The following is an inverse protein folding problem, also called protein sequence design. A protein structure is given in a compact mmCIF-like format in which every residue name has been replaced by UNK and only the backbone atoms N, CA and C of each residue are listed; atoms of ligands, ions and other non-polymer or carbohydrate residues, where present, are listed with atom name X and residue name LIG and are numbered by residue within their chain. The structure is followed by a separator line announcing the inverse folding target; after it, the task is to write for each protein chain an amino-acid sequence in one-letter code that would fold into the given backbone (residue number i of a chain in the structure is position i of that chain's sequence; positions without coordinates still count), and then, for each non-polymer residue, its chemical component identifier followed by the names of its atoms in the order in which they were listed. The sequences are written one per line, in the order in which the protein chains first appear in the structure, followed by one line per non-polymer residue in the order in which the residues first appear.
data_IF_130840471157
#
_entry.id   IF_130840471157
#
_cell.length_a   1.000
_cell.length_b   1.000
_cell.length_c   1.000
_cell.angle_alpha   90.00
_cell.angle_beta   90.00
_cell.angle_gamma   90.00
#
_symmetry.space_group_name_H-M   'P 1'
#
loop_
_entity.id
_entity.type
_entity.pdbx_description
1 polymer ?
#
# COMPACT_ATOMS: atom_id res chain seq x y z
N UNK A 1 -3.64 27.39 -10.52
CA UNK A 1 -4.76 25.84 -10.44
C UNK A 1 -3.71 24.48 -10.26
N UNK A 2 -4.04 23.86 -9.64
CA UNK A 2 -3.58 22.55 -9.17
C UNK A 2 -4.01 21.54 -9.99
N UNK A 3 -2.99 20.29 -11.05
CA UNK A 3 -3.96 19.62 -11.02
C UNK A 3 -3.50 18.18 -10.62
N UNK A 4 -4.66 17.70 -10.32
CA UNK A 4 -4.60 15.77 -9.57
C UNK A 4 -4.59 15.30 -10.32
N UNK A 5 -3.94 14.56 -10.63
CA UNK A 5 -4.05 13.28 -11.70
C UNK A 5 -3.57 11.81 -11.70
N UNK A 6 -4.18 10.70 -11.88
CA UNK A 6 -3.90 9.11 -11.84
C UNK A 6 -4.13 8.90 -13.25
N UNK A 7 -3.93 7.39 -13.44
CA UNK A 7 -4.58 6.48 -14.14
C UNK A 7 -5.52 5.69 -13.96
N UNK A 8 -5.93 5.48 -12.40
CA UNK A 8 -7.02 4.87 -11.74
C UNK A 8 -8.28 6.31 -11.65
N UNK A 9 -9.46 5.94 -11.49
CA UNK A 9 -10.48 7.02 -10.66
C UNK A 9 -9.85 7.33 -9.46
N UNK A 10 -10.52 8.51 -9.54
CA UNK A 10 -10.48 9.24 -7.90
C UNK A 10 -10.47 8.73 -6.76
N UNK A 11 -11.98 7.71 -6.48
CA UNK A 11 -11.72 7.58 -5.61
C UNK A 11 -11.56 5.65 -5.15
N UNK A 12 -10.25 5.34 -6.36
CA UNK A 12 -9.52 4.47 -5.79
C UNK A 12 -7.84 4.90 -6.13
N UNK A 13 -7.99 6.06 -5.96
CA UNK A 13 -6.01 6.96 -5.69
C UNK A 13 -6.19 7.22 -4.54
N UNK A 14 -6.48 6.34 -3.78
CA UNK A 14 -6.81 7.09 -1.81
C UNK A 14 -5.49 7.59 -1.31
N UNK A 15 -4.22 7.74 -1.49
CA UNK A 15 -3.67 8.66 -1.57
C UNK A 15 -3.63 10.02 -1.94
N UNK A 16 -4.19 10.28 -3.49
CA UNK A 16 -4.47 11.61 -3.99
C UNK A 16 -5.53 12.06 -3.75
N UNK A 17 -7.04 10.97 -3.36
CA UNK A 17 -8.50 11.38 -2.79
C UNK A 17 -7.99 12.14 -1.56
N UNK A 18 -6.83 11.64 -0.36
CA UNK A 18 -7.00 12.24 0.33
C UNK A 18 -6.61 13.91 0.56
N UNK A 19 -5.10 13.82 -0.29
CA UNK A 19 -5.19 15.65 -0.19
C UNK A 19 -6.07 15.91 -1.20
N UNK A 20 -6.39 15.21 -2.37
CA UNK A 20 -7.70 16.27 -3.09
C UNK A 20 -8.74 16.60 -2.46
N UNK A 21 -9.67 15.88 -1.78
CA UNK A 21 -10.46 15.89 -0.77
C UNK A 21 -10.23 17.28 0.03
N UNK A 22 -9.32 17.65 1.17
CA UNK A 22 -8.59 18.29 1.82
C UNK A 22 -8.10 19.46 1.34
N UNK A 23 -7.71 19.63 0.18
CA UNK A 23 -7.04 21.07 -0.55
C UNK A 23 -8.37 21.75 -0.96
N UNK A 24 -8.30 23.06 -0.63
CA UNK A 24 -8.92 24.26 -0.48
C UNK A 24 -8.96 25.16 -1.77
N UNK A 25 -7.75 24.84 -2.49
CA UNK A 25 -7.92 26.01 -3.41
C UNK A 25 -7.99 25.50 -4.92
N UNK A 26 -8.10 26.15 -5.78
CA UNK A 26 -8.38 25.72 -7.33
C UNK A 26 -8.14 24.77 -7.55
N UNK A 27 -8.61 23.73 -8.15
CA UNK A 27 -8.24 22.20 -8.53
C UNK A 27 -8.97 21.70 -9.46
N UNK A 28 -8.23 20.48 -10.21
CA UNK A 28 -9.20 19.70 -11.42
C UNK A 28 -8.54 18.46 -10.82
N UNK A 29 -9.15 17.30 -11.20
CA UNK A 29 -9.12 15.72 -11.07
C UNK A 29 -8.95 15.46 -12.72
N UNK A 30 -8.24 15.29 -13.46
CA UNK A 30 -8.23 13.89 -14.40
C UNK A 30 -7.67 12.78 -14.52
N UNK A 31 -8.57 11.84 -14.53
CA UNK A 31 -7.89 10.66 -14.69
C UNK A 31 -7.06 10.31 -16.21
N UNK A 32 -5.94 9.81 -16.14
CA UNK A 32 -5.42 9.38 -16.86
C UNK A 32 -4.98 8.18 -18.11
N UNK A 33 -5.52 8.05 -19.31
CA UNK A 33 -5.05 7.39 -20.36
C UNK A 33 -3.57 6.84 -20.63
N UNK A 34 -3.32 5.65 -20.36
CA UNK A 34 -1.90 5.57 -21.00
C UNK A 34 -1.27 5.59 -22.17
N UNK A 35 -0.76 7.08 -22.41
CA UNK A 35 0.02 7.19 -23.63
C UNK A 35 -1.26 8.55 -24.45
N UNK A 36 -2.53 8.92 -23.35
CA UNK A 36 -2.65 9.83 -23.78
C UNK A 36 -2.42 11.50 -23.24
N UNK A 37 -2.22 12.72 -23.94
CA UNK A 37 -2.05 13.65 -23.14
C UNK A 37 -3.24 14.60 -22.27
N UNK A 38 -2.82 15.40 -21.29
CA UNK A 38 -3.96 16.30 -20.82
C UNK A 38 -3.98 17.16 -21.82
N UNK A 39 -5.32 17.31 -22.18
CA UNK A 39 -5.45 18.60 -22.74
C UNK A 39 -5.81 19.91 -21.80
N UNK A 40 -4.74 20.70 -22.42
CA UNK A 40 -4.18 22.14 -21.86
C UNK A 40 -3.70 22.07 -20.68
N UNK A 41 -2.68 20.83 -20.49
CA UNK A 41 -1.49 20.81 -19.53
C UNK A 41 -0.60 22.18 -19.41
N UNK A 42 -0.05 22.65 -21.22
CA UNK A 42 0.73 23.30 -21.08
C UNK A 42 0.32 24.84 -21.40
N UNK A 43 -1.39 24.62 -20.97
CA UNK A 43 -1.99 26.31 -21.86
C UNK A 43 -1.87 27.59 -20.32
N UNK A 44 -0.44 27.05 -19.59
CA UNK A 44 -0.30 28.66 -18.44
C UNK A 44 -1.60 27.90 -17.62
N UNK A 45 -2.69 27.14 -17.49
CA UNK A 45 -3.55 26.85 -16.75
C UNK A 45 -3.33 26.38 -15.17
N UNK A 46 -2.25 25.32 -15.28
CA UNK A 46 -1.70 24.54 -14.30
C UNK A 46 -0.25 25.06 -13.83
N UNK A 47 -0.23 24.91 -12.08
CA UNK A 47 1.14 25.63 -11.79
C UNK A 47 2.03 24.20 -11.32
N UNK A 48 0.64 23.50 -10.78
CA UNK A 48 1.19 21.99 -10.18
C UNK A 48 0.67 21.43 -10.49
N UNK A 49 1.56 19.94 -10.62
CA UNK A 49 0.30 18.56 -11.03
C UNK A 49 0.81 17.94 -9.68
N UNK A 50 0.11 17.13 -9.05
CA UNK A 50 0.15 15.99 -8.35
C UNK A 50 -0.51 14.65 -8.68
N UNK A 51 0.01 13.84 -8.43
CA UNK A 51 0.20 12.50 -9.46
C UNK A 51 0.90 11.01 -8.29
N UNK A 52 0.01 9.72 -8.57
CA UNK A 52 0.45 8.83 -8.02
C UNK A 52 1.14 8.12 -8.48
N UNK A 53 1.46 8.09 -10.09
CA UNK A 53 2.14 7.10 -10.77
C UNK A 53 2.97 8.68 -11.50
N UNK A 54 4.19 8.02 -12.23
CA UNK A 54 5.34 8.42 -12.51
C UNK A 54 4.62 8.88 -14.06
N UNK A 55 5.16 10.25 -14.52
CA UNK A 55 4.78 10.76 -16.13
C UNK A 55 6.02 10.96 -16.96
N UNK A 56 5.52 11.14 -18.04
CA UNK A 56 6.68 11.36 -19.09
C UNK A 56 6.46 13.55 -19.47
N UNK A 57 5.60 14.17 -18.80
CA UNK A 57 5.31 15.52 -18.97
C UNK A 57 4.74 15.93 -18.11
N UNK A 58 4.92 17.04 -17.94
CA UNK A 58 4.05 18.10 -16.63
C UNK A 58 3.82 19.69 -17.10
N UNK A 59 3.01 20.07 -16.34
CA UNK A 59 2.55 21.61 -16.94
C UNK A 59 3.66 22.92 -16.05
N UNK A 60 4.69 21.87 -15.05
CA UNK A 60 5.63 22.99 -14.19
C UNK A 60 5.98 22.00 -13.14
N UNK A 61 5.79 22.47 -12.08
CA UNK A 61 6.41 21.57 -11.05
C UNK A 61 5.31 20.02 -10.95
N UNK A 62 6.00 19.33 -10.28
CA UNK A 62 5.49 17.90 -10.04
C UNK A 62 5.36 17.30 -8.69
N UNK A 63 4.97 16.75 -8.29
CA UNK A 63 4.59 16.30 -6.72
C UNK A 63 4.44 14.89 -7.06
N UNK A 64 5.32 13.73 -7.28
CA UNK A 64 5.00 12.33 -6.80
C UNK A 64 4.45 11.56 -5.53
N UNK A 65 3.25 11.24 -4.97
CA UNK A 65 2.74 10.99 -4.05
C UNK A 65 2.63 9.22 -4.04
N UNK A 66 3.07 8.62 -5.07
CA UNK A 66 2.93 6.91 -4.98
C UNK A 66 1.20 6.30 -4.69
N UNK A 67 1.19 5.78 -5.00
CA UNK A 67 -0.11 4.87 -4.49
C UNK A 67 -0.26 3.74 -3.40
N UNK A 68 0.96 3.62 -2.94
CA UNK A 68 1.33 2.90 -1.91
C UNK A 68 2.71 2.83 -1.34
N UNK A 69 2.77 2.68 0.40
CA UNK A 69 4.24 2.06 1.02
C UNK A 69 4.84 1.52 0.12
N UNK A 70 6.09 2.27 -0.78
CA UNK A 70 6.56 1.22 -2.10
C UNK A 70 7.83 1.13 -1.94
N UNK A 71 7.97 0.16 -0.33
CA UNK A 71 9.13 -0.03 0.09
C UNK A 71 9.07 -1.96 -0.23
N UNK A 72 8.45 -2.54 -0.41
CA UNK A 72 8.34 -4.10 -0.74
C UNK A 72 8.73 -4.52 -1.79
N UNK A 73 8.23 -4.35 -3.00
CA UNK A 73 8.57 -4.46 -4.28
C UNK A 73 9.48 -4.09 -4.82
N UNK A 74 10.55 -4.35 -5.32
CA UNK A 74 11.44 -3.67 -6.72
C UNK A 74 10.68 -3.01 -7.68
N UNK A 75 9.99 -2.36 -7.61
CA UNK A 75 9.24 -1.76 -8.80
C UNK A 75 10.01 -0.69 -9.50
N UNK A 76 10.26 -0.92 -10.63
CA UNK A 76 10.96 -0.41 -11.79
C UNK A 76 12.44 -0.08 -12.23
N UNK A 77 13.45 -0.44 -10.50
CA UNK A 77 14.67 -0.16 -10.76
C UNK A 77 15.24 -1.13 -11.17
N UNK A 78 15.21 -2.53 -11.13
CA UNK A 78 15.89 -3.83 -11.38
C UNK A 78 15.47 -4.98 -11.97
N UNK A 79 14.08 -4.72 -12.60
CA UNK A 79 13.20 -5.69 -13.36
C UNK A 79 12.99 -5.64 -14.63
N UNK A 80 13.75 -6.21 -15.62
CA UNK A 80 13.42 -5.75 -16.99
C UNK A 80 12.66 -5.81 -17.96
N UNK A 81 11.36 -6.50 -16.88
CA UNK A 81 9.91 -6.03 -17.59
C UNK A 81 9.02 -4.69 -17.14
N UNK A 82 10.06 -4.06 -16.25
CA UNK A 82 9.02 -2.87 -15.70
C UNK A 82 9.61 -1.57 -16.45
N UNK A 83 8.59 -1.06 -16.85
CA UNK A 83 9.03 -0.12 -18.59
C UNK A 83 9.20 1.28 -17.12
N UNK A 84 9.06 1.21 -16.05
CA UNK A 84 8.87 2.97 -15.58
C UNK A 84 10.36 3.15 -15.09
N UNK A 85 11.35 3.72 -15.88
CA UNK A 85 12.40 4.88 -15.95
C UNK A 85 11.99 5.75 -15.12
N UNK A 86 12.78 6.39 -13.76
CA UNK A 86 12.72 7.86 -13.31
C UNK A 86 12.21 8.92 -14.43
N UNK A 87 11.57 9.64 -13.90
CA UNK A 87 11.26 10.81 -14.25
C UNK A 87 11.46 12.00 -13.84
N UNK A 88 13.28 12.49 -14.45
CA UNK A 88 13.75 14.00 -14.09
C UNK A 88 12.79 15.23 -13.90
N UNK A 89 11.78 14.69 -14.39
CA UNK A 89 10.49 15.78 -13.98
C UNK A 89 10.03 16.05 -12.78
N UNK A 90 10.17 14.84 -11.65
CA UNK A 90 9.26 15.00 -10.28
C UNK A 90 10.20 16.07 -9.71
N UNK A 91 9.88 17.08 -9.16
CA UNK A 91 9.81 18.24 -8.45
C UNK A 91 10.53 17.80 -6.74
N UNK A 92 9.34 16.89 -6.57
CA UNK A 92 9.40 16.18 -5.38
C UNK A 92 8.68 15.27 -5.08
N UNK A 93 9.15 14.21 -4.25
CA UNK A 93 8.38 13.29 -3.73
C UNK A 93 8.34 12.77 -2.55
N UNK A 94 7.23 12.26 -1.85
CA UNK A 94 7.03 11.92 -0.52
C UNK A 94 7.46 10.14 -0.36
N UNK A 95 7.96 10.47 1.00
CA UNK A 95 8.27 9.14 1.70
C UNK A 95 7.43 8.88 2.80
N UNK A 96 7.49 7.63 3.35
CA UNK A 96 6.70 6.88 4.46
C UNK A 96 7.42 6.87 5.62
N UNK A 97 8.50 7.41 5.29
CA UNK A 97 9.60 7.71 6.66
C UNK A 97 10.85 8.02 5.89
N UNK A 98 12.01 8.12 6.77
CA UNK A 98 13.54 8.98 6.26
C UNK A 98 14.04 7.98 5.95
N UNK A 99 14.12 6.39 6.67
CA UNK A 99 14.92 5.20 5.67
C UNK A 99 14.29 5.06 3.79
N UNK A 100 12.92 5.28 3.62
CA UNK A 100 12.18 4.92 2.61
C UNK A 100 12.78 5.89 1.48
N UNK A 101 13.70 7.62 2.14
CA UNK A 101 13.58 9.03 0.84
C UNK A 101 14.89 7.31 0.03
N UNK A 102 15.91 6.79 0.09
CA UNK A 102 16.77 6.25 -1.05
C UNK A 102 16.15 5.80 -1.98
N UNK A 103 15.12 4.19 -1.47
CA UNK A 103 13.92 3.98 -2.12
C UNK A 103 13.28 4.34 -3.13
N UNK A 104 13.09 5.94 -2.70
CA UNK A 104 12.15 6.88 -3.55
C UNK A 104 12.41 7.64 -4.66
N UNK A 105 13.70 8.33 -4.01
CA UNK A 105 14.72 8.86 -4.78
C UNK A 105 15.34 7.85 -6.26
N UNK A 106 15.20 6.74 -5.76
CA UNK A 106 16.28 5.80 -6.80
C UNK A 106 15.04 5.50 -7.65
N UNK A 107 13.67 5.07 -7.36
CA UNK A 107 12.50 5.16 -7.96
C UNK A 107 12.13 6.08 -8.94
N UNK A 108 12.16 7.32 -8.63
CA UNK A 108 11.82 8.75 -9.07
C UNK A 108 12.77 8.76 -10.46
N UNK A 109 14.08 8.27 -9.78
CA UNK A 109 15.12 8.95 -10.91
C UNK A 109 15.63 10.34 -10.56
N UNK A 110 16.02 10.76 -9.04
CA UNK A 110 16.13 11.83 -8.46
C UNK A 110 16.85 12.33 -7.60
N UNK A 111 17.40 13.12 -6.64
CA UNK A 111 18.28 12.99 -5.49
C UNK A 111 17.41 13.19 -4.13
N UNK A 112 17.68 12.60 -2.95
CA UNK A 112 17.37 12.47 -1.63
C UNK A 112 16.42 13.44 -1.13
N UNK A 113 17.38 14.86 -1.91
CA UNK A 113 17.12 16.06 -1.30
C UNK A 113 15.46 16.78 -1.97
N UNK A 114 15.17 15.72 -2.72
CA UNK A 114 13.79 16.30 -3.43
C UNK A 114 13.07 15.15 -2.72
N UNK A 115 13.32 14.39 -1.76
CA UNK A 115 12.36 13.28 -1.41
C UNK A 115 11.69 13.72 0.31
N UNK A 116 10.13 13.84 0.60
CA UNK A 116 10.07 14.37 1.62
C UNK A 116 9.76 13.78 2.80
N UNK A 117 9.99 12.97 3.73
CA UNK A 117 9.60 11.73 4.43
C UNK A 117 7.86 12.34 5.35
N UNK A 118 6.90 12.96 4.18
CA UNK A 118 5.50 13.40 4.93
C UNK A 118 4.73 12.09 5.50
N UNK A 119 4.84 11.02 5.65
CA UNK A 119 4.08 9.75 5.36
C UNK A 119 3.23 9.53 4.62
N UNK A 120 2.22 9.22 4.44
CA UNK A 120 1.46 8.46 3.51
C UNK A 120 0.00 8.96 3.72
N UNK A 121 -0.68 10.25 2.93
CA UNK A 121 -1.99 10.84 3.05
C UNK A 121 -3.36 9.88 3.71
N UNK A 122 -3.58 8.33 3.04
CA UNK A 122 -4.80 7.77 2.76
C UNK A 122 -3.95 7.12 4.43
N UNK A 123 -2.84 7.15 4.80
CA UNK A 123 -3.02 6.70 6.72
C UNK A 123 -3.43 7.32 7.53
N UNK A 124 -3.66 8.49 7.12
CA UNK A 124 -4.22 9.54 8.12
C UNK A 124 -6.28 9.13 8.36
N UNK A 125 -6.65 8.22 7.94
CA UNK A 125 -7.91 7.92 8.51
C UNK A 125 -7.78 6.75 9.15
N UNK A 126 -6.73 6.13 9.35
CA UNK A 126 -6.33 4.99 10.36
C UNK A 126 -6.54 5.39 11.84
N UNK A 127 -6.02 6.53 12.02
CA UNK A 127 -6.25 7.01 13.33
C UNK A 127 -7.20 7.71 13.74
N UNK A 128 -8.24 7.63 13.09
CA UNK A 128 -9.68 8.41 13.80
C UNK A 128 -10.53 7.17 13.88
N UNK A 129 -10.15 5.96 13.13
CA UNK A 129 -10.71 4.62 13.10
C UNK A 129 -10.89 3.59 14.36
N UNK A 130 -11.91 3.39 14.39
CA UNK A 130 -12.74 2.89 15.37
C UNK A 130 -12.40 0.77 15.34
N UNK A 131 -12.22 -0.06 15.78
CA UNK A 131 -12.35 -1.33 15.17
C UNK A 131 -14.06 -2.06 15.61
N UNK A 132 -14.82 -2.26 15.05
CA UNK A 132 -15.79 -2.59 15.22
C UNK A 132 -15.86 -4.25 16.22
N UNK A 133 -16.91 -4.00 17.54
CA UNK A 133 -16.50 -5.18 18.32
C UNK A 133 -17.13 -6.81 17.67
N UNK A 134 -16.48 -7.19 18.19
CA UNK A 134 -16.69 -8.95 17.52
C UNK A 134 -16.66 -9.73 18.51
N UNK A 135 -17.73 -10.63 19.02
CA UNK A 135 -17.25 -12.09 19.72
C UNK A 135 -16.26 -12.80 19.48
N UNK A 136 -15.62 -12.50 18.34
CA UNK A 136 -14.53 -13.47 18.02
C UNK A 136 -13.21 -12.40 17.02
N UNK A 137 -11.71 -13.45 16.83
CA UNK A 137 -10.93 -12.57 16.61
C UNK A 137 -10.68 -13.18 15.29
N UNK A 138 -10.31 -11.42 14.64
CA UNK A 138 -10.44 -11.93 13.13
C UNK A 138 -9.08 -11.26 12.15
N UNK A 139 -8.64 -12.44 11.36
CA UNK A 139 -8.08 -12.68 10.21
C UNK A 139 -7.95 -12.61 9.11
N UNK A 140 -7.40 -11.01 8.78
CA UNK A 140 -7.24 -10.97 7.29
C UNK A 140 -6.39 -11.56 6.77
N UNK A 141 -6.86 -11.86 5.82
CA UNK A 141 -5.95 -12.23 4.27
C UNK A 141 -5.98 -11.70 2.91
N UNK A 142 -4.73 -10.69 2.77
CA UNK A 142 -4.91 -9.89 1.49
C UNK A 142 -3.44 -9.88 0.71
N UNK A 143 -3.64 -11.09 -0.22
CA UNK A 143 -2.57 -11.18 -0.94
C UNK A 143 -2.82 -10.50 -2.04
N UNK A 144 -1.28 -10.24 -2.73
CA UNK A 144 -0.74 -9.91 -4.07
C UNK A 144 -1.54 -10.40 -5.05
N UNK A 145 -1.55 -9.40 -6.05
CA UNK A 145 -2.01 -10.54 -7.43
C UNK A 145 -0.73 -10.69 -7.94
N UNK A 146 -0.68 -12.27 -8.50
CA UNK A 146 0.02 -12.88 -8.60
C UNK A 146 -0.53 -14.09 -9.67
N UNK A 147 -0.07 -14.66 -10.72
CA UNK A 147 -0.43 -15.88 -11.31
C UNK A 147 -0.27 -17.11 -10.93
N UNK A 148 -1.02 -18.35 -11.25
CA UNK A 148 -0.74 -19.38 -9.72
C UNK A 148 -1.80 -19.21 -8.85
N UNK A 149 -1.75 -20.59 -7.91
CA UNK A 149 -2.46 -21.03 -6.66
C UNK A 149 -1.39 -21.09 -5.10
N UNK A 150 -1.36 -19.83 -5.04
CA UNK A 150 -0.27 -19.82 -3.79
C UNK A 150 -0.74 -19.41 -2.03
N UNK A 151 -2.11 -19.25 -2.34
CA UNK A 151 -2.64 -19.27 -1.33
C UNK A 151 -3.17 -20.33 -0.66
N UNK A 152 -3.41 -20.11 0.91
CA UNK A 152 -3.81 -21.22 1.99
C UNK A 152 -4.78 -21.82 1.19
N UNK A 153 -5.42 -22.91 2.00
CA UNK A 153 -6.00 -24.36 1.42
C UNK A 153 -7.31 -23.55 2.52
N UNK A 154 -8.34 -22.84 1.79
CA UNK A 154 -9.25 -22.37 3.23
C UNK A 154 -10.05 -23.88 3.52
N UNK A 155 -9.75 -25.16 2.90
CA UNK A 155 -10.51 -26.18 3.83
C UNK A 155 -9.39 -26.18 5.32
N UNK A 156 -8.40 -26.30 4.77
CA UNK A 156 -7.55 -26.62 6.07
C UNK A 156 -7.39 -25.45 6.78
N UNK A 157 -7.85 -24.24 6.37
CA UNK A 157 -7.62 -23.20 7.67
C UNK A 157 -9.18 -23.16 8.36
N UNK A 158 -9.98 -23.73 7.85
CA UNK A 158 -11.62 -24.29 8.06
C UNK A 158 -10.93 -25.43 9.33
N UNK A 159 -10.29 -26.32 9.70
CA UNK A 159 -10.49 -27.48 10.09
C UNK A 159 -9.40 -27.12 10.86
N UNK A 160 -8.42 -26.18 10.70
CA UNK A 160 -7.49 -25.92 11.93
C UNK A 160 -7.95 -24.53 12.94
N UNK A 161 -8.54 -23.55 12.57
CA UNK A 161 -8.92 -22.21 12.95
C UNK A 161 -10.08 -22.74 14.17
N UNK A 162 -9.09 -22.44 15.47
CA UNK A 162 -10.10 -22.27 16.61
C UNK A 162 -11.79 -21.77 16.69
N UNK A 163 -12.28 -22.05 17.33
CA UNK A 163 -13.73 -20.97 18.28
C UNK A 163 -13.20 -19.99 18.40
N UNK A 164 -13.73 -19.39 18.02
CA UNK A 164 -13.82 -17.36 18.34
C UNK A 164 -13.26 -17.23 17.25
N UNK A 165 -12.29 -17.48 16.32
CA UNK A 165 -11.51 -16.88 15.42
C UNK A 165 -12.33 -16.98 13.90
N UNK A 166 -11.95 -15.78 13.09
CA UNK A 166 -12.41 -15.81 11.75
C UNK A 166 -11.21 -15.84 10.55
N UNK A 167 -11.49 -16.32 9.54
CA UNK A 167 -10.79 -15.95 8.72
C UNK A 167 -11.13 -15.40 7.11
N UNK A 168 -10.74 -13.75 6.91
CA UNK A 168 -11.32 -13.07 6.24
C UNK A 168 -10.50 -13.11 5.10
N UNK A 169 -11.03 -13.51 3.76
CA UNK A 169 -9.98 -13.38 2.49
C UNK A 169 -10.43 -12.32 1.93
N UNK A 170 -9.53 -10.86 1.27
CA UNK A 170 -9.95 -10.22 0.63
C UNK A 170 -9.22 -10.48 -0.34
N UNK A 171 -9.45 -10.77 -1.56
CA UNK A 171 -9.47 -10.78 -2.99
C UNK A 171 -8.46 -9.29 -3.48
N UNK A 172 -7.07 -9.58 -4.40
CA UNK A 172 -7.25 -8.18 -5.01
C UNK A 172 -8.19 -7.75 -6.07
N UNK A 173 -8.11 -7.12 -6.51
CA UNK A 173 -9.20 -6.48 -7.58
C UNK A 173 -8.57 -6.93 -8.65
N UNK A 174 -7.36 -7.04 -9.29
CA UNK A 174 -7.18 -7.52 -10.78
C UNK A 174 -7.79 -9.41 -10.37
N UNK A 175 -7.12 -9.83 -9.05
CA UNK A 175 -7.91 -11.65 -9.29
C UNK A 175 -9.05 -11.58 -8.99
N UNK A 176 -10.12 -10.49 -9.28
CA UNK A 176 -11.55 -10.27 -9.20
C UNK A 176 -11.96 -11.71 -7.73
N UNK A 177 -13.41 -11.84 -7.97
CA UNK A 177 -14.08 -13.11 -7.22
C UNK A 177 -13.61 -14.22 -6.85
N UNK A 178 -12.46 -14.48 -7.21
CA UNK A 178 -11.59 -15.95 -7.25
C UNK A 178 -11.56 -16.99 -6.03
N UNK A 179 -12.27 -16.35 -4.71
CA UNK A 179 -12.27 -17.35 -3.89
C UNK A 179 -13.83 -17.33 -3.28
N UNK A 180 -13.76 -18.92 -2.90
CA UNK A 180 -15.35 -19.43 -2.38
C UNK A 180 -15.33 -20.20 -1.23
N UNK A 181 -16.31 -19.63 -0.14
CA UNK A 181 -15.99 -20.11 1.14
C UNK A 181 -18.17 -21.05 1.53
N UNK A 182 -17.72 -21.99 1.96
CA UNK A 182 -19.24 -22.78 2.45
C UNK A 182 -19.21 -22.46 4.21
N UNK A 183 -18.05 -22.06 4.80
CA UNK A 183 -17.41 -22.14 6.09
C UNK A 183 -18.08 -21.10 6.94
N UNK A 184 -18.43 -21.20 8.18
CA UNK A 184 -19.03 -19.92 8.79
C UNK A 184 -17.85 -19.52 9.77
N UNK A 185 -16.54 -19.84 9.50
CA UNK A 185 -15.43 -19.32 10.25
C UNK A 185 -14.32 -18.67 9.35
N UNK A 186 -14.88 -18.65 7.81
CA UNK A 186 -14.27 -18.44 6.27
C UNK A 186 -15.04 -17.43 6.05
N UNK A 187 -14.89 -16.47 5.71
CA UNK A 187 -15.38 -15.13 5.16
C UNK A 187 -14.38 -14.88 3.88
N UNK A 188 -15.17 -14.60 2.55
CA UNK A 188 -14.56 -14.05 1.47
C UNK A 188 -15.45 -12.80 1.14
N UNK A 189 -14.41 -11.89 1.56
CA UNK A 189 -14.94 -10.43 1.06
C UNK A 189 -15.07 -9.98 -0.70
N UNK A 190 -16.09 -8.93 -1.12
CA UNK A 190 -15.45 -8.14 -2.83
C UNK A 190 -14.19 -7.92 -2.48
N UNK A 191 -13.79 -8.42 -3.92
CA UNK A 191 -12.46 -7.65 -4.43
C UNK A 191 -12.58 -6.00 -4.64
N UNK A 192 -14.09 -5.91 -4.66
CA UNK A 192 -14.17 -4.34 -5.35
C UNK A 192 -14.38 -3.70 -4.11
N UNK A 193 -14.50 -3.85 -2.83
CA UNK A 193 -14.60 -2.92 -1.98
C UNK A 193 -13.50 -2.76 -1.15
N UNK A 194 -13.46 -1.62 -1.03
CA UNK A 194 -12.23 -1.21 -0.02
C UNK A 194 -11.38 -2.00 0.84
N UNK A 195 -9.99 -2.29 1.09
CA UNK A 195 -9.51 -2.91 2.11
C UNK A 195 -9.55 -2.07 3.74
N UNK A 196 -9.26 -0.59 3.56
CA UNK A 196 -9.18 -0.30 4.78
C UNK A 196 -10.11 -0.71 5.92
N UNK A 197 -11.63 -1.03 5.72
CA UNK A 197 -12.48 -1.47 6.65
C UNK A 197 -12.03 -2.67 7.73
N UNK A 198 -11.38 -3.36 6.55
CA UNK A 198 -11.33 -5.28 7.19
C UNK A 198 -10.11 -4.98 7.33
N UNK A 199 -9.35 -4.04 7.28
CA UNK A 199 -7.26 -3.79 7.83
C UNK A 199 -8.35 -2.91 9.23
N UNK A 200 -8.97 -2.10 9.20
CA UNK A 200 -8.86 -1.76 10.50
C UNK A 200 -9.60 -2.21 11.73
N UNK A 201 -10.60 -3.41 11.59
CA UNK A 201 -11.36 -4.47 12.11
C UNK A 201 -10.41 -5.57 12.30
N UNK A 202 -9.03 -5.96 11.44
CA UNK A 202 -8.76 -6.86 11.42
C UNK A 202 -7.78 -6.95 13.46
N UNK A 203 -7.84 -8.21 13.43
CA UNK A 203 -6.58 -8.60 14.91
C UNK A 203 -5.37 -9.26 14.28
N UNK A 204 -5.02 -9.34 13.21
CA UNK A 204 -3.81 -9.84 12.66
C UNK A 204 -3.94 -9.47 11.02
N UNK A 205 -2.68 -9.45 10.30
CA UNK A 205 -2.81 -9.39 8.80
C UNK A 205 -1.93 -10.30 8.22
N UNK A 206 -2.86 -11.31 7.79
CA UNK A 206 -1.97 -12.43 6.82
C UNK A 206 -1.58 -12.30 5.37
N UNK A 207 -0.34 -11.81 4.91
CA UNK A 207 -0.11 -11.58 3.51
C UNK A 207 1.16 -11.94 2.80
N UNK A 208 1.22 -11.74 1.83
CA UNK A 208 2.82 -12.23 1.30
C UNK A 208 3.83 -11.17 0.68
N UNK A 209 3.62 -10.29 -0.45
CA UNK A 209 4.57 -9.49 -0.99
C UNK A 209 3.75 -7.98 -1.17
N UNK A 210 2.52 -8.06 -0.67
CA UNK A 210 1.38 -7.06 -0.48
C UNK A 210 1.90 -5.73 0.20
N UNK A 211 2.32 -4.51 -0.35
CA UNK A 211 2.09 -3.35 0.67
C UNK A 211 1.55 -3.25 1.70
N UNK A 212 0.09 -3.94 1.61
CA UNK A 212 -0.85 -3.64 2.70
C UNK A 212 -0.22 -4.10 4.19
N UNK A 213 0.85 -4.72 3.97
CA UNK A 213 1.84 -5.38 5.35
C UNK A 213 2.11 -3.90 5.95
N UNK A 214 2.36 -3.04 5.21
CA UNK A 214 2.70 -1.30 6.15
C UNK A 214 1.81 -0.81 6.13
N UNK A 215 0.13 -1.00 5.53
CA UNK A 215 -0.80 -0.80 6.53
C UNK A 215 -1.33 -0.98 7.74
N UNK A 216 -1.03 -2.34 7.63
CA UNK A 216 -1.03 -2.82 9.24
C UNK A 216 0.55 -3.20 10.28
N UNK A 217 1.44 -2.14 9.27
CA UNK A 217 1.94 -1.89 10.74
C UNK A 217 1.64 -0.79 11.26
N UNK A 218 0.96 0.51 10.02
CA UNK A 218 0.66 1.98 10.49
C UNK A 218 -0.44 1.53 11.84
N UNK A 219 -1.22 0.61 11.27
CA UNK A 219 -2.32 0.37 12.70
C UNK A 219 -1.99 -0.43 14.03
N UNK A 220 -0.63 -1.04 13.70
CA UNK A 220 0.01 -1.96 15.15
C UNK A 220 -0.83 -3.37 14.90
N UNK A 221 -1.04 -3.81 13.48
CA UNK A 221 -1.54 -5.20 13.69
C UNK A 221 -0.44 -6.01 12.98
N UNK A 222 -0.34 -7.22 14.15
CA UNK A 222 0.94 -8.49 13.78
C UNK A 222 0.58 -8.40 12.17
N UNK A 223 1.66 -8.89 11.15
CA UNK A 223 2.14 -9.06 9.94
C UNK A 223 1.83 -10.70 9.96
N UNK A 224 1.15 -11.56 9.52
CA UNK A 224 2.29 -12.94 9.07
C UNK A 224 2.35 -12.67 7.59
N UNK A 225 3.12 -13.78 7.40
CA UNK A 225 3.75 -13.74 5.76
C UNK A 225 3.36 -15.47 5.40
N UNK A 226 2.67 -15.12 4.65
CA UNK A 226 2.74 -16.40 3.87
C UNK A 226 2.70 -16.67 2.48
N UNK A 227 3.96 -17.11 2.28
CA UNK A 227 4.27 -17.11 1.12
C UNK A 227 5.21 -18.52 0.10
N UNK A 228 4.22 -19.68 -0.35
CA UNK A 228 4.65 -20.29 -0.67
C UNK A 228 5.29 -20.52 -2.05
N UNK A 229 5.38 -19.51 -2.71
CA UNK A 229 6.43 -19.17 -3.55
C UNK A 229 7.60 -18.07 -3.65
N UNK A 230 7.83 -17.84 -2.40
CA UNK A 230 9.18 -17.09 -1.88
C UNK A 230 10.16 -17.39 -2.88
N UNK A 231 11.00 -18.50 -3.16
CA UNK A 231 12.17 -18.20 -3.90
C UNK A 231 12.05 -17.97 -5.55
N UNK A 232 10.42 -18.26 -6.15
CA UNK A 232 10.31 -18.09 -7.46
C UNK A 232 9.94 -16.66 -7.75
N UNK A 233 8.97 -16.12 -7.15
CA UNK A 233 8.79 -14.52 -6.75
C UNK A 233 9.69 -13.59 -6.57
N UNK A 234 11.14 -13.85 -5.66
CA UNK A 234 12.19 -13.48 -5.46
C UNK A 234 12.81 -13.04 -6.68
N UNK A 235 13.05 -13.99 -7.11
CA UNK A 235 13.71 -14.73 -8.61
C UNK A 235 12.96 -13.53 -9.48
N UNK A 236 11.09 -13.49 -9.94
CA UNK A 236 10.74 -12.79 -11.01
C UNK A 236 10.37 -11.47 -10.34
N UNK A 237 10.44 -10.98 -9.32
CA UNK A 237 10.22 -9.82 -8.70
C UNK A 237 10.90 -9.04 -8.00
N UNK A 238 11.54 -9.94 -7.13
CA UNK A 238 12.80 -9.00 -6.07
C UNK A 238 11.65 -8.62 -5.28
N UNK A 239 12.43 -8.06 -4.05
CA UNK A 239 12.15 -7.23 -2.75
C UNK A 239 13.36 -6.19 -2.75
N UNK A 240 12.83 -4.89 -1.43
CA UNK A 240 13.83 -3.93 -1.47
C UNK A 240 15.20 -4.48 -0.90
N UNK A 241 14.76 -5.39 0.04
CA UNK A 241 15.34 -5.48 1.55
C UNK A 241 15.23 -6.99 1.66
N UNK A 242 15.93 -8.16 2.52
CA UNK A 242 15.84 -9.20 2.70
C UNK A 242 14.61 -10.06 3.14
N UNK A 243 14.18 -10.62 2.61
CA UNK A 243 12.73 -11.34 2.14
C UNK A 243 12.78 -12.59 3.10
N UNK A 244 12.04 -13.22 4.23
CA UNK A 244 11.00 -12.69 4.72
C UNK A 244 11.89 -11.47 6.30
N UNK A 245 12.80 -11.41 6.60
CA UNK A 245 13.64 -10.83 7.50
C UNK A 245 13.35 -9.63 8.04
N UNK A 246 13.46 -8.91 6.96
CA UNK A 246 13.16 -7.50 7.28
C UNK A 246 11.57 -7.16 6.97
N UNK A 247 10.59 -8.01 6.88
CA UNK A 247 9.24 -7.40 6.74
C UNK A 247 8.58 -8.15 7.84
N UNK A 248 8.46 -9.35 8.04
CA UNK A 248 7.88 -9.98 9.47
C UNK A 248 8.80 -11.21 10.08
N UNK A 249 8.80 -11.24 11.41
CA UNK A 249 9.32 -12.58 11.89
C UNK A 249 8.60 -13.83 11.62
N UNK A 250 6.73 -13.27 11.49
CA UNK A 250 6.24 -14.62 11.30
C UNK A 250 6.04 -14.88 9.77
N UNK A 251 7.01 -15.69 9.67
CA UNK A 251 6.81 -16.24 8.23
C UNK A 251 6.51 -17.89 8.12
N UNK A 252 5.86 -18.30 7.24
CA UNK A 252 5.50 -19.58 7.11
C UNK A 252 4.62 -19.97 5.39
N UNK A 253 4.60 -21.34 5.17
CA UNK A 253 4.71 -21.99 3.76
C UNK A 253 3.76 -22.85 4.89
N UNK A 254 3.10 -23.39 5.46
CA UNK A 254 2.12 -24.55 5.75
C UNK A 254 0.91 -23.45 6.67
N UNK A 255 -0.44 -24.37 6.57
CA UNK A 255 -1.58 -23.90 7.36
C UNK A 255 -1.31 -23.97 8.35
N UNK A 256 -0.82 -25.25 9.09
CA UNK A 256 -0.83 -25.46 10.38
C UNK A 256 0.29 -24.54 11.22
N UNK A 257 0.99 -23.75 10.64
CA UNK A 257 2.16 -22.83 11.25
C UNK A 257 1.22 -21.70 10.85
N UNK A 258 0.89 -21.37 9.85
CA UNK A 258 -0.12 -20.09 9.78
C UNK A 258 -1.42 -19.62 10.69
N UNK A 259 -1.86 -21.20 10.77
CA UNK A 259 -3.16 -21.16 12.38
C UNK A 259 -2.46 -20.89 13.71
N UNK A 260 -0.95 -21.23 13.81
CA UNK A 260 -0.43 -21.26 14.81
C UNK A 260 -0.02 -19.87 15.21
N UNK A 261 0.64 -18.92 14.35
CA UNK A 261 0.90 -17.65 14.06
C UNK A 261 -0.34 -16.57 14.21
N UNK A 262 -1.47 -17.07 13.62
CA UNK A 262 -3.04 -16.13 13.80
C UNK A 262 -3.76 -16.49 15.27
N UNK A 263 -3.04 -17.29 15.95
CA UNK A 263 -3.67 -17.57 17.67
C UNK A 263 -2.24 -16.84 18.39
N UNK A 264 -1.47 -16.86 18.32
CA UNK A 264 -0.23 -16.56 19.14
C UNK A 264 0.46 -14.91 18.66
N UNK A 265 -0.18 -14.33 17.42
CA UNK A 265 0.63 -13.39 17.27
C UNK A 265 0.31 -12.04 17.87
N UNK A 266 1.40 -11.13 18.33
CA UNK A 266 1.01 -9.97 19.11
C UNK A 266 1.84 -8.91 18.43
N UNK A 267 2.15 -7.55 18.92
CA UNK A 267 2.53 -6.62 18.36
C UNK A 267 3.42 -6.55 19.64
N UNK A 268 5.38 -6.70 18.51
CA UNK A 268 5.98 -6.65 19.57
C UNK A 268 6.98 -5.24 19.73
N UNK A 269 7.98 -5.68 20.08
CA UNK A 269 9.11 -4.12 19.86
C UNK A 269 9.70 -4.19 18.26
N UNK A 270 9.85 -5.66 17.92
CA UNK A 270 10.57 -5.98 16.50
C UNK A 270 9.75 -5.57 15.74
N UNK A 271 8.35 -5.53 15.73
CA UNK A 271 7.05 -4.92 14.84
C UNK A 271 7.36 -3.37 14.77
N UNK A 272 7.15 -2.67 15.85
CA UNK A 272 7.10 -1.43 15.90
C UNK A 272 8.37 -0.64 15.58
N UNK A 273 9.82 -1.24 15.42
CA UNK A 273 11.14 -0.79 14.92
C UNK A 273 10.66 -1.38 13.04
N UNK A 274 9.77 -2.47 12.74
CA UNK A 274 9.55 -2.03 11.47
C UNK A 274 8.79 -1.17 11.04
N UNK A 275 7.65 -1.21 11.83
CA UNK A 275 6.90 0.27 11.72
C UNK A 275 7.60 1.44 11.48
N UNK A 276 8.47 2.08 12.75
CA UNK A 276 9.59 2.81 12.41
C UNK A 276 10.04 2.94 10.99
N UNK A 277 10.98 2.00 10.36
CA UNK A 277 11.58 1.81 9.45
C UNK A 277 10.77 2.42 8.05
N UNK A 278 9.70 1.65 8.09
CA UNK A 278 8.62 1.30 6.92
C UNK A 278 7.70 2.66 6.70
N UNK A 279 7.08 3.26 8.16
CA UNK A 279 6.41 4.09 7.94
C UNK A 279 6.53 5.23 9.08
N UNK A 280 7.52 5.25 9.81
CA UNK A 280 7.79 6.53 10.60
C UNK A 280 7.09 7.79 10.58
N UNK A 281 7.07 8.04 9.46
CA UNK A 281 6.55 9.69 9.25
C UNK A 281 4.61 8.93 9.12
N UNK A 282 4.38 8.38 9.30
CA UNK A 282 2.70 8.33 9.55
C UNK A 282 2.23 8.37 10.66
N UNK A 283 1.82 9.40 10.90
CA UNK A 283 1.25 9.53 12.70
C UNK A 283 -0.15 10.18 12.67
N UNK A 284 -0.78 10.50 11.24
CA UNK A 284 -2.14 10.92 11.01
C UNK A 284 -2.36 12.40 10.97
N UNK A 285 -1.03 12.59 10.05
CA UNK A 285 -0.82 14.27 10.50
C UNK A 285 -0.16 14.48 8.24
N UNK A 286 -0.19 13.35 7.51
CA UNK A 286 0.58 13.26 6.24
C UNK A 286 -0.23 14.13 5.28
N UNK A 287 -1.37 14.39 5.43
CA UNK A 287 -2.38 15.55 4.64
C UNK A 287 -1.94 16.76 4.82
N UNK A 288 -2.16 17.11 5.98
CA UNK A 288 -1.28 18.43 6.51
C UNK A 288 -0.28 18.82 6.01
N UNK A 289 0.28 17.97 6.12
CA UNK A 289 2.11 18.09 5.32
C UNK A 289 2.06 18.25 4.16
N UNK A 290 0.97 17.53 3.68
CA UNK A 290 1.29 17.70 2.65
C UNK A 290 0.41 18.40 1.47
N UNK A 291 -0.57 19.52 2.31
CA UNK A 291 -1.37 20.17 1.72
C UNK A 291 -0.08 22.05 1.94
N UNK A 292 0.94 21.62 2.95
CA UNK A 292 1.97 22.49 3.64
C UNK A 292 2.89 22.48 1.94
N UNK A 293 3.63 21.23 1.62
CA UNK A 293 4.06 21.09 0.47
C UNK A 293 3.61 22.19 -0.88
N UNK A 294 2.10 21.75 -1.04
CA UNK A 294 1.77 21.92 -2.02
C UNK A 294 1.59 23.97 -2.14
N UNK A 295 1.25 24.12 -1.27
CA UNK A 295 1.35 25.93 -0.80
C UNK A 295 2.73 26.33 -0.69
N UNK A 296 3.80 25.95 -0.53
CA UNK A 296 4.83 26.11 -1.12
C UNK A 296 5.35 26.14 -2.53
N UNK A 297 4.75 25.42 -3.09
CA UNK A 297 4.83 24.66 -4.55
C UNK A 297 4.03 25.98 -5.65
N UNK A 298 3.38 26.95 -4.90
CA UNK A 298 2.49 27.85 -6.05
C UNK A 298 2.51 29.15 -5.60
#
# INVERSE_FOLDING_TARGET
MVLFTSVRPLERAENLRAVYDAYDGPKEFVQRWHGRPIDGMHSGRYRLMVTDGLVEDSPGKYIWIGHGMGAGKTIGLQHPTCPFRGSSLVTYAIASSEEMIPVVAGFCGISEEQVIPLGMPRTDAYFGAQKTDAPYKRHLYAPTFRAGRWDPDLNMIWRLLPEGHRFIVKPHMVTGNRFRSVWQNVEVASAWEPSTPYLVDADTVVTDYSSIMFDAMVLRKPVILFATDKDRYLQERGMYYPYPEMYSRMYCEDEAQLVEYMTTAEWDDHAEELRSFYAGACDGHSTERMLELIRSCL
#
